data_IF_252939847111
#
_entry.id   IF_252939847111
#
_cell.length_a   1.000
_cell.length_b   1.000
_cell.length_c   1.000
_cell.angle_alpha   90.00
_cell.angle_beta   90.00
_cell.angle_gamma   90.00
#
_symmetry.space_group_name_H-M   'P 1'
#
loop_
_entity.id
_entity.type
_entity.pdbx_description
1 polymer ?
#
# COMPACT_ATOMS: atom_id res chain seq x y z
N UNK A 1 1.36 30.46 26.22
CA UNK A 1 0.29 30.83 25.58
C UNK A 1 -0.02 30.54 24.19
N UNK A 2 0.95 31.83 23.25
CA UNK A 2 0.91 31.49 21.88
C UNK A 2 1.26 30.29 21.00
N UNK A 3 2.16 29.53 21.97
CA UNK A 3 2.11 27.97 21.46
C UNK A 3 1.36 27.13 21.24
N UNK A 4 0.48 27.22 22.79
CA UNK A 4 -0.80 26.38 22.62
C UNK A 4 -1.98 26.84 21.48
N UNK A 5 -2.08 28.17 21.70
CA UNK A 5 -2.77 28.51 20.43
C UNK A 5 -2.89 28.08 19.09
N UNK A 6 -1.36 28.04 18.69
CA UNK A 6 -1.20 27.95 17.68
C UNK A 6 -0.93 26.31 17.25
N UNK A 7 -1.00 25.24 18.24
CA UNK A 7 -1.13 23.86 18.64
C UNK A 7 -2.32 23.56 18.05
N UNK A 8 -3.26 24.49 18.67
CA UNK A 8 -4.91 23.73 18.88
C UNK A 8 -5.63 24.34 17.60
N UNK A 9 -4.83 25.64 16.77
CA UNK A 9 -5.42 25.94 15.57
C UNK A 9 -5.32 25.03 14.16
N UNK A 10 -3.74 24.81 14.46
CA UNK A 10 -3.19 23.34 13.81
C UNK A 10 -4.08 22.19 13.48
N UNK A 11 -4.56 21.97 14.77
CA UNK A 11 -5.27 20.32 15.03
C UNK A 11 -6.35 20.81 14.72
N UNK A 12 -7.40 21.93 14.84
CA UNK A 12 -8.58 21.99 14.31
C UNK A 12 -8.24 21.96 13.10
N UNK A 13 -7.68 22.65 11.79
CA UNK A 13 -7.68 22.61 10.78
C UNK A 13 -7.01 21.28 9.94
N UNK A 14 -6.65 20.28 11.01
CA UNK A 14 -5.91 18.86 10.45
C UNK A 14 -7.49 18.38 10.75
N UNK A 15 -8.52 18.50 11.48
CA UNK A 15 -9.53 18.07 11.72
C UNK A 15 -10.71 18.12 10.49
N UNK A 16 -10.59 19.44 10.17
CA UNK A 16 -10.96 19.43 9.24
C UNK A 16 -10.69 19.31 7.77
N UNK A 17 -9.47 19.26 7.58
CA UNK A 17 -8.72 18.25 6.43
C UNK A 17 -9.73 17.17 6.41
N UNK A 18 -9.32 16.12 7.40
CA UNK A 18 -9.15 14.84 7.98
C UNK A 18 -11.05 14.80 7.16
N UNK A 19 -11.88 15.11 8.14
CA UNK A 19 -13.44 15.11 7.49
C UNK A 19 -14.01 15.39 6.17
N UNK A 20 -13.03 16.10 5.55
CA UNK A 20 -13.49 16.68 4.33
C UNK A 20 -13.09 15.43 3.32
N UNK A 21 -11.38 15.23 3.04
CA UNK A 21 -10.49 13.61 2.93
C UNK A 21 -12.21 12.54 3.00
N UNK A 22 -12.56 12.24 4.47
CA UNK A 22 -13.38 11.41 4.60
C UNK A 22 -14.61 11.79 3.85
N UNK A 23 -15.04 12.51 4.02
CA UNK A 23 -16.29 12.70 3.19
C UNK A 23 -16.41 12.19 1.28
N UNK A 24 -15.36 12.41 1.26
CA UNK A 24 -14.98 12.24 -0.53
C UNK A 24 -14.50 10.68 -0.88
N UNK A 25 -13.88 9.80 0.16
CA UNK A 25 -13.31 8.71 0.43
C UNK A 25 -14.57 8.02 0.64
N UNK A 26 -15.50 7.89 1.69
CA UNK A 26 -17.24 7.33 2.17
C UNK A 26 -18.07 6.79 1.33
N UNK A 27 -18.28 7.55 0.43
CA UNK A 27 -19.21 6.84 -1.17
C UNK A 27 -18.62 5.55 -1.82
N UNK A 28 -17.44 5.94 -1.74
CA UNK A 28 -16.89 5.31 -2.88
C UNK A 28 -16.17 3.59 -1.92
N UNK A 29 -15.85 3.53 -0.55
CA UNK A 29 -15.74 2.38 0.38
C UNK A 29 -17.11 2.18 0.42
N UNK A 30 -18.38 2.51 0.40
CA UNK A 30 -19.23 1.86 0.78
C UNK A 30 -20.15 0.94 -0.55
N UNK A 31 -19.68 1.63 -2.04
CA UNK A 31 -19.61 0.96 -3.34
C UNK A 31 -18.73 -0.24 -3.13
N UNK A 32 -17.73 -0.19 -2.45
CA UNK A 32 -17.03 -0.99 -2.68
C UNK A 32 -17.42 -2.53 -2.02
N UNK A 33 -17.72 -2.22 -0.57
CA UNK A 33 -18.64 -2.94 0.31
C UNK A 33 -19.89 -3.77 -0.23
N UNK A 34 -20.59 -2.64 -0.92
CA UNK A 34 -21.88 -3.22 -1.44
C UNK A 34 -21.91 -4.24 -2.78
N UNK A 35 -20.74 -4.04 -3.38
CA UNK A 35 -20.17 -4.92 -4.80
C UNK A 35 -19.72 -5.90 -3.87
N UNK A 36 -19.02 -5.92 -2.84
CA UNK A 36 -18.74 -7.82 -2.00
C UNK A 36 -19.39 -7.87 -1.60
N UNK A 37 -20.45 -7.51 -1.10
CA UNK A 37 -21.66 -8.68 -0.23
C UNK A 37 -22.59 -8.65 -1.23
N UNK A 38 -22.81 -7.87 -2.33
CA UNK A 38 -24.07 -8.63 -3.26
C UNK A 38 -23.70 -8.69 -4.91
N UNK A 39 -22.90 -8.27 -5.39
CA UNK A 39 -22.07 -8.81 -6.30
C UNK A 39 -23.56 -8.37 -8.02
N UNK A 40 -24.10 -8.08 -7.49
CA UNK A 40 -25.24 -7.58 -8.77
C UNK A 40 -24.12 -6.88 -10.16
N UNK A 41 -24.97 -6.79 -10.82
CA UNK A 41 -24.42 -6.11 -12.27
C UNK A 41 -24.53 -4.40 -12.30
N UNK A 42 -25.27 -4.31 -11.37
CA UNK A 42 -25.70 -2.74 -10.82
C UNK A 42 -24.57 -2.32 -10.23
N UNK A 43 -23.98 -2.70 -8.68
CA UNK A 43 -22.89 -3.07 -7.84
C UNK A 43 -21.78 -3.17 -8.76
N UNK A 44 -21.15 -3.96 -9.65
CA UNK A 44 -20.09 -4.25 -10.50
C UNK A 44 -20.24 -2.79 -11.15
N UNK A 45 -21.14 -2.21 -11.73
CA UNK A 45 -21.01 -0.90 -12.58
C UNK A 45 -20.85 -0.07 -11.54
N UNK A 46 -21.77 0.37 -10.46
CA UNK A 46 -21.04 1.54 -9.62
C UNK A 46 -19.61 1.29 -9.27
N UNK A 47 -18.97 0.13 -9.03
CA UNK A 47 -17.88 -0.24 -8.14
C UNK A 47 -16.98 -0.18 -9.14
N UNK A 48 -16.97 -0.29 -10.78
CA UNK A 48 -16.08 0.76 -11.58
C UNK A 48 -16.07 2.10 -11.76
N UNK A 49 -16.92 2.53 -11.63
CA UNK A 49 -16.93 4.03 -11.89
C UNK A 49 -16.42 4.84 -10.27
N UNK A 50 -16.95 4.40 -8.79
CA UNK A 50 -15.94 4.49 -7.76
C UNK A 50 -14.77 4.65 -8.19
N UNK A 51 -14.08 3.19 -8.54
CA UNK A 51 -12.59 2.90 -8.38
C UNK A 51 -11.76 3.76 -9.33
N UNK A 52 -12.63 4.23 -10.32
CA UNK A 52 -11.85 5.55 -11.14
C UNK A 52 -11.79 6.99 -10.63
N UNK A 53 -13.03 7.08 -9.72
CA UNK A 53 -13.33 8.27 -9.29
C UNK A 53 -12.41 8.11 -8.04
N UNK A 54 -12.44 7.22 -7.15
CA UNK A 54 -11.51 7.04 -6.64
C UNK A 54 -9.92 7.30 -6.46
N UNK A 55 -9.61 6.45 -7.58
CA UNK A 55 -8.01 6.77 -7.96
C UNK A 55 -7.13 8.15 -8.25
N UNK A 56 -8.26 8.60 -8.81
CA UNK A 56 -8.31 10.01 -9.07
C UNK A 56 -8.23 11.13 -7.67
N UNK A 57 -9.05 10.63 -7.31
CA UNK A 57 -8.93 11.16 -5.79
C UNK A 57 -7.59 11.24 -5.28
N UNK A 58 -7.39 9.79 -5.12
CA UNK A 58 -6.04 9.46 -4.13
C UNK A 58 -4.89 9.92 -5.03
N UNK A 59 -4.92 10.20 -6.51
CA UNK A 59 -3.86 10.84 -6.81
C UNK A 59 -3.89 12.46 -6.32
N UNK A 60 -4.66 13.22 -6.33
CA UNK A 60 -4.83 14.62 -6.08
C UNK A 60 -4.73 14.97 -4.74
N UNK A 61 -4.94 14.19 -4.03
CA UNK A 61 -5.16 14.34 -2.56
C UNK A 61 -3.51 14.11 -1.71
N UNK A 62 -3.34 14.87 -1.15
CA UNK A 62 -1.80 15.47 -0.13
C UNK A 62 -1.63 14.09 0.76
N UNK A 63 -0.34 13.81 0.38
CA UNK A 63 -0.05 12.44 1.38
C UNK A 63 -0.55 12.58 2.91
N UNK A 64 0.10 13.65 3.48
CA UNK A 64 -0.14 13.82 4.91
C UNK A 64 -1.75 13.51 5.39
N UNK A 65 -2.56 14.08 4.60
CA UNK A 65 -4.05 13.80 4.79
C UNK A 65 -4.38 12.36 4.38
N UNK A 66 -4.54 12.01 3.54
CA UNK A 66 -4.71 10.11 3.28
C UNK A 66 -3.63 9.02 3.94
N UNK A 67 -2.75 9.64 4.80
CA UNK A 67 -2.09 8.56 5.96
C UNK A 67 -2.70 8.92 6.93
N UNK A 68 -3.94 10.10 7.62
CA UNK A 68 -4.61 9.99 8.57
C UNK A 68 -5.95 9.03 8.33
N UNK A 69 -6.31 8.73 7.21
CA UNK A 69 -7.72 7.70 6.63
C UNK A 69 -6.74 6.38 6.02
N UNK A 70 -5.92 5.86 5.95
CA UNK A 70 -4.93 5.08 5.60
C UNK A 70 -5.83 3.84 5.74
N UNK A 71 -5.85 3.10 7.20
CA UNK A 71 -6.36 2.12 7.15
C UNK A 71 -8.08 1.88 6.67
N UNK A 72 -8.90 3.01 7.28
CA UNK A 72 -10.23 3.41 6.42
C UNK A 72 -10.25 2.72 4.86
N UNK A 73 -8.97 3.44 4.47
CA UNK A 73 -9.46 3.31 2.86
C UNK A 73 -8.95 2.06 2.63
N UNK A 74 -7.58 1.84 3.26
CA UNK A 74 -6.89 0.50 2.67
C UNK A 74 -7.87 -0.92 3.15
N UNK A 75 -8.66 -0.87 3.62
CA UNK A 75 -9.35 -2.12 4.18
C UNK A 75 -10.55 -2.60 2.89
N UNK A 76 -11.06 -1.65 2.54
CA UNK A 76 -12.36 -2.20 1.13
C UNK A 76 -11.73 -2.50 -0.10
N UNK A 77 -10.67 -1.74 -0.03
CA UNK A 77 -9.36 -2.77 -1.02
C UNK A 77 -8.96 -3.87 -0.94
N UNK A 78 -8.49 -4.44 0.31
CA UNK A 78 -7.94 -5.50 0.44
C UNK A 78 -8.72 -6.67 0.77
N UNK A 79 -10.41 -6.69 0.86
CA UNK A 79 -11.05 -7.19 0.54
C UNK A 79 -11.50 -7.66 -0.28
N UNK A 80 -11.52 -6.50 -1.43
CA UNK A 80 -11.77 -6.66 -2.97
C UNK A 80 -10.58 -7.50 -3.79
N UNK A 81 -9.34 -7.21 -2.99
CA UNK A 81 -8.29 -8.10 -3.40
C UNK A 81 -8.34 -9.47 -3.01
N UNK A 82 -8.73 -9.97 -2.18
CA UNK A 82 -9.10 -11.32 -1.55
C UNK A 82 -10.10 -11.52 -1.90
N UNK A 83 -11.11 -11.11 -2.37
CA UNK A 83 -12.66 -11.82 -3.15
C UNK A 83 -12.12 -12.20 -4.93
N UNK A 84 -11.34 -11.15 -5.22
CA UNK A 84 -10.64 -11.23 -6.80
C UNK A 84 -9.73 -12.33 -7.02
N UNK A 85 -8.66 -12.37 -5.97
CA UNK A 85 -7.87 -13.51 -5.69
C UNK A 85 -8.61 -14.75 -5.55
N UNK A 86 -9.64 -14.98 -5.01
CA UNK A 86 -11.16 -15.94 -4.47
C UNK A 86 -11.34 -16.24 -6.03
N UNK A 87 -12.09 -15.34 -6.48
CA UNK A 87 -12.85 -16.14 -7.27
C UNK A 87 -12.04 -16.50 -8.92
N UNK A 88 -11.07 -15.90 -9.11
CA UNK A 88 -9.90 -16.66 -10.23
C UNK A 88 -9.18 -18.00 -9.61
N UNK A 89 -8.97 -18.52 -8.55
CA UNK A 89 -8.92 -19.54 -7.73
C UNK A 89 -9.93 -20.61 -7.92
N UNK A 90 -10.97 -20.07 -7.70
CA UNK A 90 -12.55 -21.08 -7.84
C UNK A 90 -12.97 -20.62 -9.57
N UNK A 91 -12.53 -20.11 -10.40
CA UNK A 91 -13.21 -19.90 -11.23
C UNK A 91 -13.43 -21.09 -12.58
N UNK A 92 -14.87 -21.33 -12.37
CA UNK A 92 -15.25 -22.08 -13.37
C UNK A 92 -14.92 -22.65 -14.73
N UNK A 93 -15.06 -23.47 -15.11
CA UNK A 93 -15.42 -23.63 -16.52
C UNK A 93 -15.92 -22.99 -17.44
N UNK A 94 -16.84 -22.25 -16.96
CA UNK A 94 -17.61 -20.59 -17.55
C UNK A 94 -16.73 -19.68 -18.17
N UNK A 95 -15.61 -19.29 -17.18
CA UNK A 95 -14.58 -18.52 -17.00
C UNK A 95 -15.46 -16.92 -16.63
N UNK A 96 -16.66 -17.14 -16.14
CA UNK A 96 -17.52 -15.72 -15.74
C UNK A 96 -16.58 -15.36 -14.29
N UNK A 97 -16.26 -14.29 -14.01
CA UNK A 97 -15.91 -13.88 -12.72
C UNK A 97 -16.99 -13.28 -11.76
N UNK A 98 -17.22 -13.65 -10.67
CA UNK A 98 -18.00 -12.73 -10.38
C UNK A 98 -16.87 -11.10 -9.53
N UNK A 99 -15.86 -11.26 -10.12
CA UNK A 99 -15.22 -9.76 -9.85
C UNK A 99 -14.20 -9.59 -11.24
N UNK A 100 -14.77 -8.95 -11.84
CA UNK A 100 -14.14 -8.88 -13.57
C UNK A 100 -12.57 -8.20 -13.39
N UNK A 101 -11.72 -8.37 -14.24
CA UNK A 101 -10.59 -8.14 -14.62
C UNK A 101 -10.30 -6.19 -14.05
N UNK A 102 -11.51 -5.79 -14.98
CA UNK A 102 -11.18 -4.52 -14.48
C UNK A 102 -11.48 -3.32 -13.02
N UNK A 103 -12.15 -4.45 -13.08
CA UNK A 103 -12.61 -4.27 -11.15
C UNK A 103 -11.29 -4.47 -10.21
N UNK A 104 -10.86 -5.69 -10.38
CA UNK A 104 -9.82 -5.96 -9.31
C UNK A 104 -8.40 -5.13 -9.94
N UNK A 105 -8.31 -4.76 -11.22
CA UNK A 105 -7.26 -3.94 -11.58
C UNK A 105 -7.22 -2.42 -10.95
N UNK A 106 -8.32 -1.94 -11.06
CA UNK A 106 -8.61 -0.87 -10.43
C UNK A 106 -8.97 -0.96 -8.99
N UNK A 107 -9.54 -2.01 -8.50
CA UNK A 107 -8.56 -1.76 -6.70
C UNK A 107 -7.45 -1.87 -6.80
N UNK A 108 -6.35 -2.76 -7.33
CA UNK A 108 -5.16 -2.61 -7.43
C UNK A 108 -4.42 -1.29 -7.61
N UNK A 109 -4.89 -0.20 -8.37
CA UNK A 109 -4.33 0.83 -9.20
C UNK A 109 -4.67 2.07 -8.01
N UNK A 110 -5.84 1.58 -7.52
CA UNK A 110 -6.31 2.45 -5.96
C UNK A 110 -5.45 2.30 -4.59
N UNK A 111 -4.80 0.92 -4.82
CA UNK A 111 -3.34 0.56 -3.77
C UNK A 111 -2.54 0.82 -3.98
N UNK A 112 -2.18 0.68 -4.87
CA UNK A 112 -0.82 1.09 -5.39
C UNK A 112 -0.73 2.92 -5.28
N UNK A 113 -1.56 3.33 -4.80
CA UNK A 113 -1.44 4.93 -5.40
C UNK A 113 -1.24 5.44 -3.66
N UNK A 114 -1.90 4.22 -2.80
CA UNK A 114 -2.03 4.93 -1.38
C UNK A 114 -0.82 4.24 -1.00
N UNK A 115 -0.53 2.98 -1.37
CA UNK A 115 1.06 2.34 -1.28
C UNK A 115 2.28 3.17 -1.75
N UNK A 116 2.08 4.53 -2.52
CA UNK A 116 3.03 4.85 -2.87
C UNK A 116 3.01 6.06 -1.73
N UNK A 117 1.88 6.97 -1.43
CA UNK A 117 1.90 7.92 -0.77
C UNK A 117 1.98 8.12 1.21
N UNK A 118 1.57 6.92 1.22
CA UNK A 118 1.38 6.09 2.77
C UNK A 118 2.12 5.38 3.85
N UNK A 119 2.80 5.81 5.02
CA UNK A 119 3.71 5.07 5.44
C UNK A 119 2.86 3.39 6.01
N UNK A 120 3.11 2.59 6.24
CA UNK A 120 2.94 1.01 7.11
C UNK A 120 3.29 1.74 8.26
N UNK A 121 2.59 1.55 9.74
CA UNK A 121 2.63 2.23 11.21
C UNK A 121 3.23 1.16 11.76
N UNK A 122 3.01 -0.40 11.45
CA UNK A 122 2.98 -1.55 12.26
C UNK A 122 4.11 -3.21 11.10
N UNK A 123 4.53 -3.72 12.02
CA UNK A 123 4.86 -4.95 11.47
C UNK A 123 3.58 -5.87 11.35
N UNK A 124 2.66 -6.01 11.84
CA UNK A 124 1.34 -6.61 11.37
C UNK A 124 0.82 -6.27 10.04
N UNK A 125 0.64 -4.54 10.18
CA UNK A 125 -0.45 -4.34 8.58
C UNK A 125 0.91 -4.45 7.86
N UNK A 126 2.17 -4.38 7.86
CA UNK A 126 2.95 -4.98 6.75
C UNK A 126 2.85 -6.53 5.93
N UNK A 127 3.11 -7.27 7.20
CA UNK A 127 3.06 -8.61 6.85
C UNK A 127 1.55 -9.21 6.31
N UNK A 128 0.42 -7.89 6.93
CA UNK A 128 -1.01 -8.55 6.19
C UNK A 128 -0.81 -7.83 4.72
N UNK A 129 -0.20 -6.90 4.34
CA UNK A 129 -0.16 -6.65 3.20
C UNK A 129 0.18 -7.76 2.05
N UNK A 130 1.57 -7.89 2.41
CA UNK A 130 2.47 -8.71 1.91
C UNK A 130 1.92 -10.21 1.98
N UNK A 131 0.96 -10.71 3.07
CA UNK A 131 0.30 -11.79 2.45
C UNK A 131 -0.80 -11.68 1.67
N UNK A 132 -1.17 -10.60 1.81
CA UNK A 132 -2.27 -10.64 0.80
C UNK A 132 -2.03 -10.72 -0.50
N UNK A 133 -1.41 -9.70 -1.02
CA UNK A 133 -0.30 -9.33 -2.53
C UNK A 133 -0.06 -10.58 -2.75
N UNK A 134 0.82 -11.49 -1.98
CA UNK A 134 1.23 -13.01 -2.41
C UNK A 134 0.59 -13.84 -2.64
N UNK A 135 -0.64 -13.58 -2.47
CA UNK A 135 -1.68 -14.49 -2.32
C UNK A 135 -2.52 -14.11 -3.96
N UNK A 136 -2.37 -13.16 -4.64
CA UNK A 136 -2.43 -12.60 -5.82
C UNK A 136 -1.12 -12.88 -7.27
N UNK A 137 -0.41 -12.70 -6.18
CA UNK A 137 1.28 -13.01 -7.03
C UNK A 137 1.44 -14.33 -7.49
N UNK A 138 0.69 -15.26 -6.58
CA UNK A 138 0.97 -16.92 -6.47
C UNK A 138 -0.10 -17.41 -8.01
N UNK A 139 -1.22 -16.64 -7.97
CA UNK A 139 -1.94 -17.00 -9.33
C UNK A 139 -1.42 -16.91 -10.53
N UNK A 140 -1.56 -17.87 -11.16
CA UNK A 140 -0.92 -18.75 -12.42
C UNK A 140 -1.09 -17.84 -13.68
N UNK A 141 -0.48 -17.59 -14.92
CA UNK A 141 -1.16 -16.68 -16.13
C UNK A 141 -2.22 -17.49 -16.67
N UNK A 142 -3.10 -18.33 -15.91
CA UNK A 142 -4.37 -19.41 -16.70
C UNK A 142 -5.07 -18.91 -16.11
N UNK A 143 -5.12 -18.43 -14.66
CA UNK A 143 -5.63 -18.14 -13.42
C UNK A 143 -5.97 -16.20 -13.43
N UNK A 144 -4.82 -15.39 -14.23
CA UNK A 144 -5.14 -14.10 -13.26
C UNK A 144 -5.15 -13.86 -15.12
N UNK A 145 -5.35 -12.30 -15.23
CA UNK A 145 -4.67 -11.27 -16.17
C UNK A 145 -3.29 -11.17 -16.38
N UNK A 146 -2.34 -10.82 -17.36
CA UNK A 146 -0.97 -9.86 -17.03
C UNK A 146 -1.34 -8.53 -16.06
N UNK A 147 -2.16 -7.84 -16.44
CA UNK A 147 -2.36 -6.86 -16.06
C UNK A 147 -2.75 -6.72 -14.34
N UNK A 148 -3.47 -7.46 -13.99
CA UNK A 148 -3.89 -8.11 -12.50
C UNK A 148 -2.19 -8.35 -12.21
N UNK A 149 -1.77 -9.43 -12.65
CA UNK A 149 -0.59 -9.76 -11.92
C UNK A 149 0.38 -8.82 -11.63
N UNK A 150 0.57 -8.15 -13.03
CA UNK A 150 2.08 -6.57 -12.50
C UNK A 150 0.78 -5.50 -11.58
N UNK A 151 -0.48 -5.47 -11.48
CA UNK A 151 -1.12 -4.45 -10.44
C UNK A 151 -0.46 -4.82 -9.37
N UNK A 152 -0.40 -6.22 -9.19
CA UNK A 152 0.05 -6.72 -7.64
C UNK A 152 1.44 -6.79 -7.29
N UNK A 153 2.59 -6.41 -8.09
CA UNK A 153 3.85 -6.35 -8.23
C UNK A 153 4.18 -4.91 -8.75
N UNK A 154 3.34 -3.77 -8.85
CA UNK A 154 3.45 -2.46 -8.64
C UNK A 154 2.82 -2.60 -7.00
N UNK A 155 2.22 -2.85 -6.67
CA UNK A 155 1.94 -2.39 -5.24
C UNK A 155 2.62 -3.06 -4.49
N UNK A 156 3.68 -4.12 -4.62
CA UNK A 156 4.76 -4.23 -3.63
C UNK A 156 6.01 -3.79 -3.83
N UNK A 157 6.04 -3.10 -4.92
CA UNK A 157 7.09 -2.32 -5.08
C UNK A 157 6.52 -0.32 -4.24
N UNK A 158 5.38 -0.13 -4.75
CA UNK A 158 5.10 0.92 -4.00
C UNK A 158 5.22 0.80 -2.57
N UNK A 159 4.79 -0.36 -2.19
CA UNK A 159 5.20 -0.83 -0.22
C UNK A 159 6.77 -0.86 0.38
N UNK A 160 7.26 -1.33 -0.61
CA UNK A 160 8.96 -1.56 -0.26
C UNK A 160 9.28 0.17 -0.59
N UNK A 161 9.21 0.88 -1.49
CA UNK A 161 9.62 1.87 -1.71
C UNK A 161 9.62 3.22 -0.68
N UNK A 162 8.10 2.95 0.02
CA UNK A 162 7.78 3.55 1.46
C UNK A 162 8.02 3.05 2.50
N UNK A 163 9.13 2.37 2.56
CA UNK A 163 9.52 1.66 3.83
C UNK A 163 10.96 2.64 4.59
N UNK A 164 11.04 3.28 5.23
CA UNK A 164 12.28 4.25 5.79
C UNK A 164 12.59 3.53 6.87
N UNK A 165 14.06 3.37 6.67
CA UNK A 165 14.72 3.48 8.88
C UNK A 165 14.14 4.47 9.79
N UNK A 166 14.21 3.63 10.81
CA UNK A 166 13.98 4.48 11.96
C UNK A 166 14.44 5.62 12.56
N UNK A 167 13.75 6.21 13.27
CA UNK A 167 14.97 6.97 14.03
C UNK A 167 15.98 6.72 15.12
N UNK A 168 15.72 5.42 15.47
CA UNK A 168 16.91 4.38 16.49
C UNK A 168 18.28 4.82 15.28
N UNK A 169 19.35 5.08 16.49
CA UNK A 169 20.50 5.14 16.01
C UNK A 169 21.33 3.52 16.34
N UNK A 170 21.00 3.01 17.32
CA UNK A 170 21.19 1.73 17.16
C UNK A 170 20.56 0.66 16.13
N UNK A 171 19.81 0.78 15.83
CA UNK A 171 18.93 0.17 14.94
C UNK A 171 19.17 -0.59 13.78
N UNK A 172 19.69 -1.96 13.46
CA UNK A 172 20.16 -2.66 12.02
C UNK A 172 19.74 -2.00 10.54
N UNK A 173 18.60 -1.52 10.92
CA UNK A 173 17.76 -1.06 9.72
C UNK A 173 19.03 0.10 8.87
N UNK A 174 19.81 0.20 10.00
CA UNK A 174 21.23 1.51 9.43
C UNK A 174 22.41 1.05 8.71
N UNK A 175 22.38 0.15 9.40
CA UNK A 175 23.93 -0.98 9.16
C UNK A 175 23.80 -1.38 7.22
N UNK A 176 22.37 -2.02 6.95
CA UNK A 176 22.48 -1.59 5.58
C UNK A 176 22.02 -0.66 4.53
N UNK A 177 21.39 0.41 5.11
CA UNK A 177 21.74 1.85 3.87
C UNK A 177 23.18 2.26 3.86
N UNK A 178 23.97 2.51 4.87
CA UNK A 178 25.43 2.93 5.09
C UNK A 178 26.12 2.69 3.44
N UNK A 179 25.55 1.35 2.77
CA UNK A 179 26.19 1.13 1.30
C UNK A 179 25.87 1.88 0.54
N UNK A 180 24.46 2.22 0.50
CA UNK A 180 23.54 3.05 -0.35
C UNK A 180 23.51 4.86 -0.11
N UNK A 181 23.70 4.90 0.69
CA UNK A 181 23.74 6.75 1.19
C UNK A 181 25.66 7.16 0.91
N UNK A 182 26.08 6.72 0.23
CA UNK A 182 27.62 7.21 -0.44
C UNK A 182 27.26 7.80 -1.24
N UNK A 183 26.23 8.14 -1.73
CA UNK A 183 25.73 9.03 -3.05
C UNK A 183 24.31 9.60 -2.96
N UNK A 184 24.60 10.85 -2.31
CA UNK A 184 23.70 12.18 -2.13
C UNK A 184 22.96 12.07 -1.14
N UNK A 185 23.40 13.18 0.16
CA UNK A 185 22.98 14.47 0.13
C UNK A 185 23.91 15.07 1.34
N UNK A 186 25.00 15.65 1.28
CA UNK A 186 25.07 16.82 1.74
C UNK A 186 24.04 17.92 1.61
N UNK A 187 22.79 18.15 2.75
CA UNK A 187 22.19 19.43 3.00
C UNK A 187 21.69 19.38 4.46
N UNK A 188 22.48 20.28 5.03
CA UNK A 188 21.88 21.01 5.94
C UNK A 188 20.54 21.77 5.27
N UNK A 189 19.46 21.59 5.46
CA UNK A 189 18.72 22.41 6.42
C UNK A 189 17.67 22.05 7.29
N UNK A 190 17.95 22.94 8.26
CA UNK A 190 17.54 23.19 9.98
C UNK A 190 16.36 23.51 9.32
N UNK A 191 14.91 23.10 9.01
CA UNK A 191 13.62 23.20 8.69
C UNK A 191 12.65 22.62 9.71
N UNK A 192 12.32 23.66 10.69
CA UNK A 192 11.67 22.56 12.06
C UNK A 192 10.11 22.15 11.58
N UNK A 193 10.26 20.72 10.66
CA UNK A 193 8.89 20.20 10.26
C UNK A 193 7.73 20.29 11.31
N UNK A 194 7.10 20.91 11.67
CA UNK A 194 6.15 20.38 12.85
C UNK A 194 5.74 18.93 12.16
N UNK A 195 6.27 18.26 12.96
CA UNK A 195 5.78 16.25 12.97
C UNK A 195 4.01 16.76 13.27
N UNK A 196 3.58 16.58 12.77
CA UNK A 196 2.01 16.13 13.10
C UNK A 196 1.83 15.30 13.55
N UNK A 197 1.37 15.26 14.94
CA UNK A 197 0.97 13.99 16.10
C UNK A 197 0.89 12.81 15.47
N UNK A 198 0.56 12.64 14.22
CA UNK A 198 -0.13 11.32 13.56
C UNK A 198 1.49 10.54 12.84
N UNK A 199 2.43 11.55 12.84
CA UNK A 199 3.81 10.48 12.05
C UNK A 199 3.88 8.96 12.95
N UNK A 200 2.62 8.71 12.99
CA UNK A 200 2.83 7.14 13.54
C UNK A 200 4.03 6.74 12.95
N UNK A 201 5.35 6.92 13.79
CA UNK A 201 6.42 5.86 13.94
C UNK A 201 5.93 4.59 14.03
N UNK A 202 6.95 3.25 13.70
CA UNK A 202 5.95 2.61 13.86
C UNK A 202 6.51 1.74 15.00
N UNK A 203 5.61 1.02 15.66
CA UNK A 203 6.14 0.30 16.97
C UNK A 203 7.27 -0.34 17.06
N UNK A 204 7.64 -1.06 15.90
CA UNK A 204 9.14 -1.61 15.89
C UNK A 204 9.59 -1.22 13.68
N UNK A 205 10.51 -0.95 13.97
CA UNK A 205 11.08 -0.80 12.69
C UNK A 205 11.31 -1.61 12.08
N UNK A 206 9.92 -1.61 10.70
CA UNK A 206 9.99 -2.26 9.39
C UNK A 206 11.16 -2.75 8.67
N UNK A 207 12.42 -1.62 8.29
CA UNK A 207 13.14 -2.77 7.92
C UNK A 207 13.86 -3.80 8.69
N UNK A 208 14.39 -3.39 9.87
CA UNK A 208 14.64 -4.32 10.88
C UNK A 208 14.12 -5.75 11.10
N UNK A 209 12.44 -5.60 10.95
CA UNK A 209 11.66 -6.94 10.81
C UNK A 209 11.83 -7.07 9.69
N UNK A 210 12.16 -7.00 8.41
CA UNK A 210 12.67 -7.57 6.99
C UNK A 210 13.78 -8.13 6.98
N UNK A 211 14.98 -7.43 7.66
CA UNK A 211 16.20 -7.83 8.04
C UNK A 211 16.17 -9.06 9.38
N UNK A 212 15.03 -9.50 9.41
CA UNK A 212 15.26 -10.40 10.89
C UNK A 212 15.45 -11.94 10.13
N UNK A 213 15.71 -12.89 10.92
CA UNK A 213 15.37 -13.91 10.84
C UNK A 213 14.43 -14.86 10.56
N UNK A 214 13.33 -13.79 11.38
CA UNK A 214 11.92 -14.47 11.31
C UNK A 214 11.35 -13.95 10.17
N UNK A 215 12.17 -13.58 9.35
CA UNK A 215 11.32 -12.93 8.05
C UNK A 215 11.98 -13.47 6.90
N UNK A 216 13.28 -13.31 6.88
CA UNK A 216 14.14 -13.87 6.17
C UNK A 216 13.53 -15.13 4.99
N UNK A 217 12.56 -15.97 5.55
CA UNK A 217 11.82 -17.07 4.47
C UNK A 217 11.19 -16.60 3.87
N UNK A 218 9.92 -15.65 4.60
CA UNK A 218 9.07 -14.75 3.41
C UNK A 218 9.55 -13.65 2.76
N UNK A 219 10.65 -12.99 2.77
CA UNK A 219 11.42 -12.45 2.07
C UNK A 219 12.06 -12.66 1.38
N UNK A 220 12.82 -14.67 1.12
CA UNK A 220 13.32 -15.21 0.20
C UNK A 220 11.99 -15.55 -1.01
N UNK A 221 10.92 -15.94 -0.30
CA UNK A 221 9.79 -16.54 -1.21
C UNK A 221 9.47 -15.01 -1.79
N UNK A 222 9.38 -14.12 -1.65
CA UNK A 222 8.45 -12.73 -2.08
C UNK A 222 10.00 -12.27 -3.16
N UNK A 223 11.02 -12.55 -2.94
CA UNK A 223 11.87 -12.02 -3.94
C UNK A 223 11.86 -13.26 -4.93
N UNK A 224 11.77 -14.23 -4.65
CA UNK A 224 11.58 -15.43 -5.74
C UNK A 224 10.64 -15.63 -6.77
N UNK A 225 9.02 -14.96 -5.97
CA UNK A 225 7.72 -15.01 -6.76
C UNK A 225 8.03 -13.39 -7.48
N UNK A 226 8.60 -12.34 -6.60
CA UNK A 226 9.47 -11.03 -8.30
C UNK A 226 9.75 -11.86 -9.30
N UNK A 227 10.88 -12.36 -8.76
CA UNK A 227 12.04 -12.99 -9.93
C UNK A 227 11.16 -13.72 -10.37
N UNK A 228 10.55 -14.49 -10.11
CA UNK A 228 9.55 -15.54 -10.99
C UNK A 228 8.41 -14.85 -12.41
N UNK A 229 7.93 -13.82 -11.49
CA UNK A 229 6.66 -12.94 -12.31
C UNK A 229 7.42 -11.93 -13.46
N UNK A 230 9.16 -11.96 -13.22
CA UNK A 230 9.84 -10.99 -13.89
C UNK A 230 10.13 -10.93 -15.09
N UNK A 231 9.54 -11.60 -16.21
CA UNK A 231 9.66 -11.21 -17.90
C UNK A 231 9.98 -9.62 -18.12
N UNK A 232 9.55 -8.60 -17.93
CA UNK A 232 9.85 -7.26 -18.12
C UNK A 232 10.04 -6.20 -17.52
N UNK A 233 9.79 -5.95 -16.40
CA UNK A 233 9.44 -4.55 -15.76
C UNK A 233 10.29 -4.64 -14.13
N UNK A 234 10.63 -5.38 -13.32
CA UNK A 234 10.75 -5.27 -11.81
C UNK A 234 12.10 -5.78 -11.33
N UNK A 235 13.07 -6.49 -12.12
CA UNK A 235 14.74 -6.57 -11.43
C UNK A 235 14.75 -5.83 -10.45
N UNK A 236 14.60 -4.01 -10.29
CA UNK A 236 14.89 -3.27 -9.36
C UNK A 236 13.81 -3.32 -8.35
N UNK A 237 12.74 -4.45 -7.86
CA UNK A 237 12.17 -4.71 -6.74
C UNK A 237 12.86 -5.78 -6.35
N UNK A 238 13.40 -6.67 -6.68
CA UNK A 238 14.08 -7.80 -6.29
C UNK A 238 15.39 -7.50 -6.17
N UNK A 239 16.18 -6.30 -6.82
CA UNK A 239 17.10 -5.57 -6.33
C UNK A 239 16.63 -5.04 -5.26
N UNK A 240 15.83 -4.14 -5.06
CA UNK A 240 15.57 -2.76 -3.72
C UNK A 240 15.44 -4.05 -2.38
N UNK A 241 14.61 -4.66 -2.84
CA UNK A 241 14.21 -5.86 -1.69
C UNK A 241 15.45 -6.64 -1.22
N UNK A 242 16.13 -7.03 -2.18
CA UNK A 242 17.96 -7.69 -1.60
C UNK A 242 18.46 -6.68 -0.92
N UNK A 243 18.54 -4.94 -1.32
CA UNK A 243 19.20 -4.13 -0.68
C UNK A 243 18.57 -3.67 0.49
N UNK A 244 17.24 -4.28 0.86
CA UNK A 244 17.13 -3.67 1.96
C UNK A 244 16.88 -4.97 3.34
N UNK A 245 17.21 -6.15 2.62
CA UNK A 245 17.67 -7.49 3.70
C UNK A 245 19.38 -7.45 3.52
N UNK A 246 20.08 -6.64 2.69
CA UNK A 246 21.22 -6.80 3.41
C UNK A 246 21.37 -5.63 4.20
#
# INVERSE_FOLDING_TARGET
>A
MEMEAAAAAAAAASDETLAAIFAQLKPHTVTLLDLIRTRTPASKSAAASSLRAMASFLRSAPAPALQLCFDYTVFPLLLLLDAAVQCRKEANASGELDISDAIAEGGLACLEVLLTKCRLTSVNQMVALLKKLTFGAMLSPSEASEEFRQGIIRCFRAMILQLHPCLDRSCSCKQATALSTALSFTSLEVGTIVTPKYSAQPEECLLAFLQSQNASAAVGHWLSLLLQNLRHQGVTVAVQMLEKNH
#
